data_IF_206745520922
#
_entry.id   IF_206745520922
#
_cell.length_a   1.000
_cell.length_b   1.000
_cell.length_c   1.000
_cell.angle_alpha   90.00
_cell.angle_beta   90.00
_cell.angle_gamma   90.00
#
_symmetry.space_group_name_H-M   'P 1'
#
loop_
_entity.id
_entity.type
_entity.pdbx_description
1 polymer ?
#
# COMPACT_ATOMS: atom_id res chain seq x y z
N UNK A 1 41.24 34.46 39.80
CA UNK A 1 42.17 33.44 40.68
C UNK A 1 40.94 33.30 40.98
N UNK A 2 41.14 31.40 41.46
CA UNK A 2 40.82 30.19 42.75
C UNK A 2 39.79 30.46 43.59
N UNK A 3 39.15 29.31 43.26
CA UNK A 3 39.21 27.91 43.60
C UNK A 3 38.01 27.01 43.43
N UNK A 4 38.82 26.26 43.03
CA UNK A 4 38.90 24.52 43.51
C UNK A 4 38.18 24.16 44.63
N UNK A 5 37.16 23.10 44.23
CA UNK A 5 36.41 22.71 45.20
C UNK A 5 36.64 21.37 44.52
N UNK A 6 37.60 20.47 44.60
CA UNK A 6 38.38 18.84 44.24
C UNK A 6 38.05 18.02 45.20
N UNK A 7 36.97 17.07 46.01
CA UNK A 7 37.68 16.18 46.78
C UNK A 7 36.15 15.21 46.68
N UNK A 8 35.96 14.20 46.43
CA UNK A 8 36.71 12.64 46.81
C UNK A 8 36.24 11.38 47.52
N UNK A 9 35.81 11.26 46.71
CA UNK A 9 35.31 9.77 47.28
C UNK A 9 35.73 8.89 46.14
N UNK A 10 36.75 8.25 46.88
CA UNK A 10 37.29 6.99 46.30
C UNK A 10 36.19 5.72 46.85
N UNK A 11 36.47 4.51 46.27
CA UNK A 11 37.17 3.56 45.40
C UNK A 11 36.42 2.41 45.56
N UNK A 12 36.95 1.04 45.09
CA UNK A 12 36.72 0.59 43.47
C UNK A 12 35.58 -0.78 43.96
N UNK A 13 34.70 -1.49 43.00
CA UNK A 13 35.01 -3.18 42.82
C UNK A 13 35.45 -3.13 41.21
N UNK A 14 36.30 -3.95 40.96
CA UNK A 14 36.40 -5.01 39.61
C UNK A 14 35.23 -6.02 39.95
N UNK A 15 34.91 -5.85 38.57
CA UNK A 15 34.46 -7.82 37.99
C UNK A 15 34.77 -6.99 36.92
N UNK A 16 35.47 -8.34 35.75
CA UNK A 16 35.28 -8.98 35.12
C UNK A 16 34.27 -9.36 33.83
N UNK A 17 34.75 -8.90 32.87
CA UNK A 17 35.24 -10.03 31.74
C UNK A 17 34.22 -10.66 30.74
N UNK A 18 33.97 -10.70 30.13
CA UNK A 18 33.16 -11.58 29.13
C UNK A 18 31.49 -11.01 28.90
N UNK A 19 31.06 -10.27 28.26
CA UNK A 19 30.03 -10.53 27.47
C UNK A 19 30.13 -9.60 26.23
N UNK A 20 30.72 -10.54 25.23
CA UNK A 20 30.91 -9.96 24.17
C UNK A 20 29.82 -10.78 23.35
N UNK A 21 28.69 -10.64 23.27
CA UNK A 21 27.81 -11.17 22.74
C UNK A 21 26.86 -10.63 20.96
N UNK A 22 27.74 -10.88 20.38
CA UNK A 22 27.35 -10.25 19.38
C UNK A 22 25.86 -10.37 19.20
N UNK A 23 24.85 -9.28 19.44
CA UNK A 23 23.36 -9.26 19.02
C UNK A 23 23.13 -8.47 17.93
N UNK A 24 23.62 -9.47 16.68
CA UNK A 24 23.28 -9.21 15.03
C UNK A 24 22.32 -8.24 14.78
N UNK A 25 23.12 -7.37 14.21
CA UNK A 25 22.45 -6.21 13.31
C UNK A 25 21.31 -7.05 12.51
N UNK A 26 20.08 -7.03 13.77
CA UNK A 26 18.83 -7.17 12.67
C UNK A 26 18.42 -6.56 11.60
N UNK A 27 18.50 -7.32 10.54
CA UNK A 27 17.40 -6.28 9.49
C UNK A 27 16.59 -5.46 10.00
N UNK A 28 15.89 -4.58 9.87
CA UNK A 28 14.90 -3.89 10.08
C UNK A 28 14.28 -4.02 8.65
N UNK A 29 13.11 -5.26 8.78
CA UNK A 29 12.29 -5.72 8.47
C UNK A 29 11.87 -4.38 7.85
N UNK A 30 12.05 -4.07 6.45
CA UNK A 30 11.34 -3.25 5.84
C UNK A 30 10.04 -4.00 5.16
N UNK A 31 9.31 -3.87 6.41
CA UNK A 31 7.45 -3.55 5.98
C UNK A 31 7.46 -2.58 4.99
N UNK A 32 7.46 -2.60 3.92
CA UNK A 32 6.71 -2.32 3.02
C UNK A 32 5.49 -2.23 3.18
N UNK A 33 4.75 -1.36 3.79
CA UNK A 33 3.33 -1.17 3.51
C UNK A 33 2.77 -0.77 2.63
N UNK A 34 2.51 -1.74 1.80
CA UNK A 34 1.85 -1.56 0.27
C UNK A 34 1.05 -1.16 0.35
N UNK A 35 0.59 0.21 0.46
CA UNK A 35 -0.15 1.09 0.07
C UNK A 35 -0.10 1.26 -1.90
N UNK A 36 -1.42 0.86 -1.74
CA UNK A 36 -2.05 1.13 -3.14
C UNK A 36 -1.76 3.18 -3.19
N UNK A 37 -0.97 4.10 -3.45
CA UNK A 37 -1.19 5.22 -3.70
C UNK A 37 -2.17 5.14 -4.86
N UNK A 38 -3.50 5.48 -4.51
CA UNK A 38 -4.60 6.01 -5.78
C UNK A 38 -4.34 7.37 -6.30
N UNK A 39 -3.37 7.57 -7.31
CA UNK A 39 -3.04 8.70 -8.31
C UNK A 39 -4.24 8.74 -9.11
N UNK A 40 -4.69 10.46 -9.53
CA UNK A 40 -5.86 10.59 -10.27
C UNK A 40 -5.36 11.38 -11.06
N UNK A 41 -5.79 11.36 -12.59
CA UNK A 41 -5.62 12.14 -13.15
C UNK A 41 -6.99 13.20 -13.40
N UNK A 42 -6.44 14.38 -13.33
CA UNK A 42 -7.66 15.85 -13.81
C UNK A 42 -7.52 15.86 -15.31
N UNK A 43 -9.45 15.67 -15.28
CA UNK A 43 -10.02 16.06 -16.84
C UNK A 43 -10.93 16.67 -16.84
N UNK A 44 -11.03 18.00 -17.93
CA UNK A 44 -11.64 18.78 -17.92
C UNK A 44 -12.85 18.87 -18.88
N UNK A 45 -14.01 18.82 -18.41
CA UNK A 45 -15.17 17.77 -19.69
C UNK A 45 -16.31 19.35 -19.37
N UNK A 46 -16.69 19.55 -20.55
CA UNK A 46 -17.82 20.65 -20.66
C UNK A 46 -19.60 19.88 -20.79
N UNK A 47 -19.75 20.30 -19.48
CA UNK A 47 -21.48 20.10 -19.17
C UNK A 47 -22.02 21.07 -19.47
N UNK A 48 -23.55 20.96 -19.77
CA UNK A 48 -24.79 21.97 -20.30
C UNK A 48 -24.53 22.55 -18.69
N UNK A 49 -25.09 23.62 -18.66
CA UNK A 49 -25.61 24.29 -17.55
C UNK A 49 -26.25 23.87 -16.21
N UNK A 50 -27.35 23.47 -16.50
CA UNK A 50 -28.56 22.79 -16.30
C UNK A 50 -27.49 21.83 -15.60
N UNK A 51 -26.91 20.59 -15.95
CA UNK A 51 -26.51 19.95 -15.05
C UNK A 51 -25.42 19.44 -14.24
N UNK A 52 -24.50 20.92 -14.97
CA UNK A 52 -23.36 22.11 -13.59
C UNK A 52 -24.17 22.30 -12.43
N UNK A 53 -24.92 22.59 -12.44
CA UNK A 53 -25.74 23.09 -11.16
C UNK A 53 -26.62 22.21 -10.35
N UNK A 54 -26.87 21.10 -11.35
CA UNK A 54 -27.44 19.93 -10.37
C UNK A 54 -26.31 19.06 -9.78
N UNK A 55 -25.59 18.93 -10.24
CA UNK A 55 -23.99 18.11 -9.35
C UNK A 55 -23.63 19.39 -8.41
N UNK A 56 -23.67 20.54 -8.72
CA UNK A 56 -23.23 21.69 -7.24
C UNK A 56 -24.17 21.13 -6.55
N UNK A 57 -25.73 21.39 -6.17
CA UNK A 57 -26.76 21.07 -5.61
C UNK A 57 -26.38 19.36 -4.95
N UNK A 58 -26.28 18.26 -5.38
CA UNK A 58 -26.05 17.42 -5.33
C UNK A 58 -24.64 16.96 -4.35
N UNK A 59 -23.51 17.54 -4.49
CA UNK A 59 -22.69 18.01 -3.90
C UNK A 59 -22.45 18.44 -2.65
N UNK A 60 -22.87 19.59 -2.53
CA UNK A 60 -23.67 20.38 -1.37
C UNK A 60 -24.40 19.33 -0.50
N UNK A 61 -25.85 18.89 -0.86
CA UNK A 61 -26.60 18.15 -0.09
C UNK A 61 -25.56 16.73 0.32
N UNK A 62 -24.56 16.42 -0.16
CA UNK A 62 -23.90 15.06 0.09
C UNK A 62 -22.75 14.99 0.70
N UNK A 63 -22.37 16.41 0.87
CA UNK A 63 -20.89 17.17 1.39
C UNK A 63 -20.03 16.23 1.16
N UNK A 64 -19.95 16.07 -0.10
CA UNK A 64 -18.77 15.07 -1.52
C UNK A 64 -18.15 16.32 -2.24
N UNK A 65 -16.88 16.04 -2.85
CA UNK A 65 -16.70 16.92 -4.39
C UNK A 65 -17.43 16.84 -5.49
N UNK A 66 -17.98 17.73 -6.33
CA UNK A 66 -18.10 17.20 -7.59
C UNK A 66 -17.53 15.85 -8.41
N UNK A 67 -16.41 15.92 -8.24
CA UNK A 67 -15.32 15.19 -8.83
C UNK A 67 -15.50 13.68 -8.10
N UNK A 68 -15.61 13.48 -7.08
CA UNK A 68 -16.16 12.60 -6.39
C UNK A 68 -17.35 11.75 -7.13
N UNK A 69 -18.64 12.43 -7.04
CA UNK A 69 -19.62 12.19 -7.70
C UNK A 69 -19.86 11.84 -9.35
N UNK A 70 -19.18 12.63 -10.23
CA UNK A 70 -18.74 12.23 -11.20
C UNK A 70 -18.00 11.18 -11.82
N UNK A 71 -16.80 10.44 -11.00
CA UNK A 71 -15.82 9.37 -10.69
C UNK A 71 -16.53 8.44 -10.56
N UNK A 72 -18.15 8.41 -9.63
CA UNK A 72 -18.91 7.48 -8.66
C UNK A 72 -19.60 7.30 -10.39
N UNK A 73 -20.29 7.91 -10.69
CA UNK A 73 -21.45 7.69 -11.57
C UNK A 73 -20.65 7.40 -12.75
N UNK A 74 -20.14 7.71 -13.27
CA UNK A 74 -18.86 7.25 -14.25
C UNK A 74 -18.56 5.77 -14.31
N UNK A 75 -17.97 5.11 -13.30
CA UNK A 75 -17.53 3.90 -12.28
C UNK A 75 -19.08 3.36 -12.94
N UNK A 76 -19.92 3.60 -12.09
CA UNK A 76 -21.12 2.50 -12.07
C UNK A 76 -22.01 2.68 -13.62
N UNK A 77 -21.73 3.67 -14.38
CA UNK A 77 -22.29 3.76 -15.73
C UNK A 77 -21.09 2.82 -16.69
N UNK A 78 -19.88 2.79 -16.41
CA UNK A 78 -19.16 1.86 -17.04
C UNK A 78 -18.96 0.52 -16.84
N UNK A 79 -18.81 0.04 -15.47
CA UNK A 79 -18.81 -1.26 -14.82
C UNK A 79 -20.11 -2.09 -15.63
N UNK A 80 -21.48 -1.44 -15.94
CA UNK A 80 -22.33 -1.70 -16.59
C UNK A 80 -22.67 -2.37 -18.19
N UNK A 81 -21.31 -1.33 -18.90
CA UNK A 81 -20.94 -2.15 -20.00
C UNK A 81 -20.09 -2.86 -20.04
N UNK A 82 -19.04 -3.15 -18.93
CA UNK A 82 -18.23 -4.28 -18.69
C UNK A 82 -18.83 -5.67 -19.36
N UNK A 83 -18.46 -6.31 -20.35
CA UNK A 83 -19.24 -7.12 -20.84
C UNK A 83 -18.69 -8.66 -19.85
N UNK A 84 -19.30 -9.47 -19.17
CA UNK A 84 -18.96 -9.96 -17.95
C UNK A 84 -17.84 -10.93 -18.96
N UNK A 85 -17.04 -11.59 -18.22
CA UNK A 85 -15.86 -12.46 -19.06
C UNK A 85 -16.85 -13.69 -19.86
N UNK A 86 -16.77 -13.66 -21.22
CA UNK A 86 -17.03 -14.77 -21.57
C UNK A 86 -16.82 -15.87 -21.88
N UNK A 87 -17.15 -16.90 -20.52
CA UNK A 87 -16.87 -18.09 -20.41
C UNK A 87 -16.99 -19.17 -21.61
N UNK A 88 -16.36 -19.86 -22.36
CA UNK A 88 -15.36 -20.58 -21.17
C UNK A 88 -13.80 -19.48 -21.53
N UNK A 89 -13.03 -18.86 -19.98
CA UNK A 89 -11.84 -18.37 -19.92
C UNK A 89 -10.74 -19.04 -20.71
N UNK A 90 -11.09 -20.16 -20.51
CA UNK A 90 -9.77 -21.33 -21.42
C UNK A 90 -10.97 -22.54 -22.46
N UNK A 91 -10.52 -22.41 -23.79
CA UNK A 91 -11.48 -23.41 -24.41
C UNK A 91 -11.22 -24.80 -23.93
N UNK A 92 -10.05 -25.49 -23.39
CA UNK A 92 -9.41 -26.92 -22.62
C UNK A 92 -10.03 -26.95 -21.34
N UNK A 93 -10.87 -26.04 -20.53
CA UNK A 93 -10.65 -26.37 -19.02
C UNK A 93 -9.74 -25.93 -18.17
N UNK A 94 -10.28 -25.68 -16.98
CA UNK A 94 -9.14 -24.92 -15.93
C UNK A 94 -7.47 -25.29 -16.01
N UNK A 95 -6.92 -25.98 -16.59
CA UNK A 95 -6.20 -26.34 -16.85
C UNK A 95 -5.49 -27.72 -15.81
N UNK A 96 -4.38 -27.61 -14.91
CA UNK A 96 -3.97 -28.37 -14.07
C UNK A 96 -4.59 -27.84 -12.89
N UNK A 97 -5.43 -28.20 -12.11
CA UNK A 97 -6.60 -27.75 -11.06
C UNK A 97 -5.58 -27.45 -9.79
N UNK A 98 -4.52 -28.32 -9.76
CA UNK A 98 -3.60 -28.12 -8.80
C UNK A 98 -2.14 -26.96 -8.27
N UNK A 99 -2.39 -26.47 -9.62
CA UNK A 99 -1.51 -25.50 -9.79
C UNK A 99 -1.87 -23.82 -8.94
N UNK A 100 -2.69 -23.96 -8.17
CA UNK A 100 -3.03 -22.95 -7.30
C UNK A 100 -2.61 -22.89 -5.93
N UNK A 101 -2.21 -24.72 -5.81
CA UNK A 101 -1.26 -25.40 -4.47
C UNK A 101 -0.17 -24.76 -4.51
N UNK A 102 0.35 -24.90 -6.11
CA UNK A 102 1.82 -25.08 -6.22
C UNK A 102 2.25 -24.39 -7.05
N UNK A 103 1.80 -22.66 -6.47
CA UNK A 103 1.89 -21.63 -7.23
C UNK A 103 3.58 -21.54 -6.80
N UNK A 104 4.55 -21.76 -5.84
CA UNK A 104 5.52 -21.16 -5.49
C UNK A 104 6.53 -22.35 -6.01
N UNK A 105 6.07 -23.60 -6.37
CA UNK A 105 6.75 -24.51 -6.81
C UNK A 105 7.15 -24.17 -8.76
N UNK A 106 6.12 -23.46 -9.13
CA UNK A 106 5.71 -23.27 -10.56
C UNK A 106 6.58 -21.92 -11.09
N UNK A 107 6.45 -21.21 -10.20
CA UNK A 107 7.13 -19.80 -10.53
C UNK A 107 8.99 -19.72 -10.60
N UNK A 108 8.95 -20.50 -9.52
CA UNK A 108 10.25 -21.23 -9.33
C UNK A 108 11.04 -21.59 -10.67
N UNK A 109 10.33 -22.56 -10.91
CA UNK A 109 10.77 -23.15 -11.98
C UNK A 109 10.91 -22.15 -13.50
N UNK A 110 9.96 -21.27 -13.23
CA UNK A 110 9.90 -20.56 -14.43
C UNK A 110 10.94 -19.22 -14.47
N UNK A 111 11.78 -19.22 -13.38
CA UNK A 111 12.72 -18.53 -12.79
C UNK A 111 12.05 -17.05 -12.50
N UNK A 112 11.12 -16.72 -12.14
CA UNK A 112 10.46 -15.98 -11.84
C UNK A 112 10.54 -15.18 -10.36
N UNK A 113 11.51 -14.01 -10.04
CA UNK A 113 11.38 -13.81 -8.85
C UNK A 113 13.31 -14.22 -8.33
N UNK A 114 14.48 -14.38 -8.96
CA UNK A 114 15.36 -14.85 -8.90
C UNK A 114 16.31 -13.54 -9.21
#
# INVERSE_FOLDING_TARGET
>A
MSEANRSGNDHPATRSAADQSALALMPVGTSAIHGTIHCVKQTTVYLPDDLKRRLEQAALQDRRTEASIVRDALEEALSRREVAPTVPLFPEGWGDLTAAERVDELLADLSFGT
#
